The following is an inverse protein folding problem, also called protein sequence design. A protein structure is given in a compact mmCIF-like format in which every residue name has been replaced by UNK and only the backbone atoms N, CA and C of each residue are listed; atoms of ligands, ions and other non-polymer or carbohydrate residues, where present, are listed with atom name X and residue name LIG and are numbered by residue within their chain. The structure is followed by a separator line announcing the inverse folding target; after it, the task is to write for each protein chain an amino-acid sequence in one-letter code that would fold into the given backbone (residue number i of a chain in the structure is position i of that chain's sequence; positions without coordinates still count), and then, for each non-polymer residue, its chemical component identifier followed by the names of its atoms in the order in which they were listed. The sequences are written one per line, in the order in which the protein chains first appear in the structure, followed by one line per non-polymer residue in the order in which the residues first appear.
data_IF_793631758193
#
_entry.id   IF_793631758193
#
_cell.length_a   1.000
_cell.length_b   1.000
_cell.length_c   1.000
_cell.angle_alpha   90.00
_cell.angle_beta   90.00
_cell.angle_gamma   90.00
#
_symmetry.space_group_name_H-M   'P 1'
#
loop_
_entity.id
_entity.type
_entity.pdbx_description
1 polymer ?
#
# COMPACT_ATOMS: atom_id res chain seq x y z
N UNK A 1 -20.47 -18.31 7.95
CA UNK A 1 -20.48 -17.18 8.15
C UNK A 1 -21.04 -15.43 7.94
N UNK A 2 -21.85 -15.09 8.27
CA UNK A 2 -22.05 -13.71 7.27
C UNK A 2 -21.41 -13.06 7.17
N UNK A 3 -20.86 -12.57 5.48
CA UNK A 3 -20.67 -11.32 5.73
C UNK A 3 -21.30 -10.29 6.01
N UNK A 4 -20.49 -9.77 7.32
CA UNK A 4 -20.60 -8.30 7.53
C UNK A 4 -19.63 -7.49 6.30
N UNK A 5 -20.42 -5.94 6.21
CA UNK A 5 -19.69 -5.29 5.38
C UNK A 5 -18.71 -4.74 5.84
N UNK A 6 -17.40 -4.77 6.19
CA UNK A 6 -16.26 -4.13 7.42
C UNK A 6 -16.66 -2.62 7.05
N UNK A 7 -16.82 -1.79 7.97
CA UNK A 7 -16.80 -0.93 8.44
C UNK A 7 -15.80 -0.81 9.39
N UNK A 8 -14.81 0.70 9.08
CA UNK A 8 -14.28 1.39 9.59
C UNK A 8 -14.80 2.07 11.06
N UNK A 9 -13.84 1.26 12.11
CA UNK A 9 -14.50 1.65 13.48
C UNK A 9 -14.29 3.39 13.94
N UNK A 10 -15.65 4.06 14.57
CA UNK A 10 -14.97 4.94 14.88
C UNK A 10 -13.70 5.45 16.18
N UNK A 11 -13.58 4.44 16.96
CA UNK A 11 -12.77 3.97 17.28
C UNK A 11 -11.52 2.86 17.36
N UNK A 12 -10.44 2.84 18.19
CA UNK A 12 -8.93 1.84 17.86
C UNK A 12 -10.00 0.42 18.66
N UNK A 13 -9.20 -0.34 17.42
CA UNK A 13 -10.08 -2.08 18.40
C UNK A 13 -9.19 -2.61 17.84
N UNK A 14 -8.38 -3.50 18.73
CA UNK A 14 -6.56 -4.10 18.78
C UNK A 14 -7.90 -5.17 19.38
N UNK A 15 -9.30 -5.57 20.06
CA UNK A 15 -9.71 -6.80 20.02
C UNK A 15 -9.85 -7.17 18.99
N UNK A 16 -10.21 -6.81 17.91
CA UNK A 16 -10.37 -7.61 16.00
C UNK A 16 -9.61 -8.06 15.82
N UNK A 17 -8.52 -8.28 16.55
CA UNK A 17 -7.19 -9.22 16.21
C UNK A 17 -7.16 -10.66 15.03
N UNK A 18 -7.13 -10.88 14.15
CA UNK A 18 -7.33 -12.24 13.36
C UNK A 18 -7.51 -12.12 11.87
N UNK A 19 -7.37 -13.06 11.25
CA UNK A 19 -7.71 -13.01 9.58
C UNK A 19 -9.17 -13.02 9.50
N UNK A 20 -9.04 -11.87 8.21
CA UNK A 20 -10.96 -11.35 7.91
C UNK A 20 -10.49 -11.69 6.35
N UNK A 21 -11.70 -11.47 5.71
CA UNK A 21 -11.80 -11.72 4.01
C UNK A 21 -12.62 -10.74 3.33
N UNK A 22 -12.27 -10.48 2.45
CA UNK A 22 -12.97 -9.28 1.47
C UNK A 22 -12.82 -9.59 0.15
N UNK A 23 -13.16 -9.26 -0.96
CA UNK A 23 -13.43 -9.46 -2.32
C UNK A 23 -12.30 -7.97 -3.02
N UNK A 24 -11.25 -9.28 -3.66
CA UNK A 24 -10.17 -7.87 -4.69
C UNK A 24 -10.80 -8.60 -5.98
N UNK A 25 -9.93 -7.78 -7.17
CA UNK A 25 -10.10 -7.95 -8.42
C UNK A 25 -10.16 -9.60 -8.90
N UNK A 26 -9.52 -10.52 -7.84
CA UNK A 26 -9.11 -11.77 -8.38
C UNK A 26 -9.94 -12.98 -7.45
N UNK A 27 -10.68 -12.47 -6.69
CA UNK A 27 -11.48 -13.20 -6.08
C UNK A 27 -11.57 -12.91 -4.21
N UNK A 28 -12.03 -14.00 -3.61
CA UNK A 28 -12.06 -14.11 -2.27
C UNK A 28 -10.37 -13.77 -1.63
N UNK A 29 -10.13 -12.25 -0.88
CA UNK A 29 -9.02 -12.74 -0.40
C UNK A 29 -8.85 -12.78 0.86
N UNK A 30 -7.93 -13.04 1.52
CA UNK A 30 -7.78 -13.27 3.28
C UNK A 30 -6.77 -12.07 3.80
N UNK A 31 -7.27 -11.54 4.84
CA UNK A 31 -6.13 -10.17 5.24
C UNK A 31 -6.31 -10.23 6.82
N UNK A 32 -4.87 -10.01 7.22
CA UNK A 32 -4.32 -9.54 8.51
C UNK A 32 -4.89 -8.34 8.89
N UNK A 33 -5.44 -8.51 10.71
CA UNK A 33 -5.98 -7.39 10.77
C UNK A 33 -5.83 -6.91 12.58
N UNK A 34 -5.00 -6.05 13.46
CA UNK A 34 -4.99 -6.04 14.37
C UNK A 34 -3.47 -6.30 15.20
N UNK A 35 -3.65 -6.43 16.70
CA UNK A 35 -2.24 -6.24 17.63
C UNK A 35 -1.29 -7.25 17.00
N UNK A 36 0.09 -6.52 16.91
CA UNK A 36 1.30 -7.35 16.80
C UNK A 36 1.60 -8.07 17.61
N UNK A 37 1.11 -8.46 18.75
CA UNK A 37 1.31 -9.04 19.55
C UNK A 37 0.74 -10.78 19.73
N UNK A 38 -0.39 -10.77 18.90
CA UNK A 38 -1.67 -11.92 18.35
C UNK A 38 -1.50 -12.36 17.29
N UNK A 39 -0.77 -11.83 16.59
CA UNK A 39 -0.79 -12.43 15.08
C UNK A 39 1.04 -13.02 14.82
N UNK A 40 0.52 -13.99 14.05
CA UNK A 40 1.28 -14.84 13.79
C UNK A 40 2.32 -14.83 11.76
N UNK A 41 2.18 -13.44 11.29
CA UNK A 41 2.50 -12.72 10.26
C UNK A 41 3.18 -12.50 9.83
N UNK A 42 4.50 -12.81 10.44
CA UNK A 42 6.34 -12.45 10.36
C UNK A 42 6.89 -13.80 9.41
N UNK A 43 7.61 -12.87 8.49
CA UNK A 43 8.17 -13.26 7.34
C UNK A 43 9.96 -13.25 7.28
N UNK A 44 10.61 -14.03 6.87
CA UNK A 44 12.07 -13.63 6.46
C UNK A 44 12.08 -14.52 4.95
N UNK A 45 12.51 -13.42 4.10
CA UNK A 45 12.76 -13.79 3.08
C UNK A 45 13.25 -12.55 1.89
N UNK A 46 14.69 -13.39 1.36
CA UNK A 46 15.38 -12.07 0.61
C UNK A 46 16.33 -11.26 1.23
N UNK A 47 16.88 -11.95 2.57
CA UNK A 47 18.03 -11.03 3.48
C UNK A 47 17.04 -9.84 4.04
N UNK A 48 15.90 -9.84 4.59
CA UNK A 48 14.55 -9.10 5.11
C UNK A 48 13.60 -9.50 5.57
N UNK A 49 13.30 -8.96 6.53
CA UNK A 49 12.35 -9.62 7.05
C UNK A 49 10.73 -8.18 6.96
N UNK A 50 9.72 -9.06 6.58
CA UNK A 50 7.97 -8.97 6.36
C UNK A 50 7.10 -8.87 7.07
N UNK A 51 5.89 -8.04 6.95
CA UNK A 51 4.90 -8.57 7.01
C UNK A 51 3.74 -8.64 6.55
N UNK A 52 3.49 -10.33 6.69
CA UNK A 52 2.04 -10.64 5.89
C UNK A 52 0.90 -9.69 6.09
N UNK A 53 0.70 -8.77 4.85
CA UNK A 53 -0.58 -8.34 4.95
C UNK A 53 -2.07 -9.13 4.24
N UNK A 54 -1.83 -9.57 3.65
CA UNK A 54 -2.75 -10.77 2.87
C UNK A 54 -2.47 -11.69 2.15
N UNK A 55 -3.40 -12.74 2.11
CA UNK A 55 -3.58 -13.62 0.64
C UNK A 55 -4.68 -12.98 -0.04
N UNK A 56 -3.93 -12.95 -1.22
CA UNK A 56 -5.28 -12.27 -2.64
C UNK A 56 -6.09 -13.51 -2.95
N UNK A 57 -6.97 -12.98 -3.70
CA UNK A 57 -7.59 -13.84 -4.31
C UNK A 57 -7.12 -15.04 -5.66
N UNK A 58 -5.75 -14.52 -6.06
CA UNK A 58 -5.31 -15.44 -7.10
C UNK A 58 -4.16 -16.34 -6.32
N UNK A 59 -4.31 -16.45 -4.51
CA UNK A 59 -3.34 -17.04 -3.92
C UNK A 59 -2.15 -16.25 -3.60
N UNK A 60 -2.00 -15.64 -4.33
CA UNK A 60 -0.52 -14.79 -4.05
C UNK A 60 -0.68 -14.04 -2.61
N UNK A 61 0.92 -14.37 -1.97
CA UNK A 61 0.66 -13.48 -0.29
C UNK A 61 1.28 -11.88 -0.62
N UNK A 62 0.45 -11.12 -0.23
CA UNK A 62 1.22 -9.79 -0.15
C UNK A 62 1.90 -9.74 1.00
N UNK A 63 3.26 -9.00 0.62
CA UNK A 63 4.10 -8.98 2.04
C UNK A 63 4.55 -7.10 1.86
N UNK A 64 5.06 -6.64 2.99
CA UNK A 64 4.89 -5.25 3.57
C UNK A 64 6.14 -5.56 3.99
N UNK A 65 7.59 -4.85 3.68
CA UNK A 65 8.83 -4.71 4.30
C UNK A 65 8.93 -4.14 5.84
N UNK A 66 9.77 -4.63 6.56
CA UNK A 66 9.56 -4.69 8.04
C UNK A 66 11.07 -4.56 8.35
N UNK A 67 11.93 -4.81 7.83
CA UNK A 67 13.69 -4.45 7.89
C UNK A 67 14.62 -5.11 7.39
N UNK A 68 16.24 -5.16 7.24
CA UNK A 68 16.73 -5.54 7.23
C UNK A 68 17.02 -7.24 7.85
N UNK A 69 17.31 -8.56 7.52
CA UNK A 69 17.59 -9.88 8.04
C UNK A 69 18.64 -10.15 7.26
N UNK A 70 19.75 -9.82 7.19
CA UNK A 70 21.05 -10.48 6.81
C UNK A 70 21.46 -12.29 6.91
N UNK A 71 21.65 -12.70 5.69
CA UNK A 71 21.55 -13.66 5.59
C UNK A 71 20.32 -14.79 6.34
N UNK A 72 19.36 -13.84 5.82
CA UNK A 72 18.03 -14.66 6.56
C UNK A 72 17.95 -15.20 8.28
N UNK A 73 19.02 -14.15 8.83
CA UNK A 73 19.17 -14.26 10.52
C UNK A 73 19.44 -13.21 11.45
N UNK A 74 17.94 -13.01 12.05
CA UNK A 74 17.82 -11.58 12.59
C UNK A 74 16.57 -12.09 13.52
N UNK A 75 16.28 -11.16 14.66
CA UNK A 75 15.34 -10.86 15.49
C UNK A 75 14.16 -10.16 14.24
N UNK A 76 13.01 -10.38 14.62
CA UNK A 76 11.69 -9.72 14.53
C UNK A 76 11.32 -8.44 14.65
N UNK A 77 11.32 -7.13 14.21
CA UNK A 77 11.70 -6.10 14.65
C UNK A 77 10.01 -6.52 15.32
N UNK A 78 9.82 -5.87 16.36
CA UNK A 78 8.49 -5.29 16.69
C UNK A 78 8.39 -4.59 18.34
N UNK A 79 9.30 -4.12 18.70
CA UNK A 79 9.63 -2.98 20.34
C UNK A 79 9.61 -1.16 18.95
N UNK A 80 10.61 -1.27 18.70
CA UNK A 80 10.94 0.47 18.03
C UNK A 80 11.31 0.58 17.06
N UNK A 81 10.56 -0.19 15.73
CA UNK A 81 11.49 -0.22 14.28
C UNK A 81 11.02 1.01 13.76
N UNK A 82 12.53 1.64 13.24
CA UNK A 82 13.02 2.07 12.11
C UNK A 82 12.88 1.08 11.26
N UNK A 83 11.74 0.71 10.47
CA UNK A 83 11.73 -0.27 9.22
C UNK A 83 11.02 0.09 8.24
N UNK A 84 11.87 1.78 8.07
CA UNK A 84 12.16 2.20 6.51
C UNK A 84 12.89 1.60 5.83
N UNK A 85 12.91 1.76 4.36
CA UNK A 85 14.00 1.28 3.53
C UNK A 85 14.83 2.64 3.74
N UNK A 86 14.19 4.20 3.66
CA UNK A 86 15.18 4.96 3.27
C UNK A 86 13.64 6.14 3.68
N UNK A 87 14.14 7.47 3.58
CA UNK A 87 13.23 8.79 3.40
C UNK A 87 13.16 9.19 1.98
N UNK A 88 12.06 9.14 1.53
CA UNK A 88 12.34 9.90 -0.23
C UNK A 88 10.54 10.85 -0.34
N UNK A 89 10.70 11.99 -1.08
CA UNK A 89 9.60 12.03 -1.66
C UNK A 89 8.71 11.51 -2.52
N UNK A 90 7.52 11.73 -2.17
CA UNK A 90 6.80 10.65 -2.95
C UNK A 90 6.55 11.80 -4.60
N UNK A 91 6.74 13.10 -4.59
CA UNK A 91 6.75 13.42 -5.89
C UNK A 91 7.56 14.75 -5.59
N UNK A 92 8.28 15.34 -6.74
CA UNK A 92 8.99 15.92 -6.58
C UNK A 92 8.60 17.47 -6.24
N UNK A 93 7.42 17.37 -7.38
CA UNK A 93 6.70 18.49 -7.59
C UNK A 93 5.08 18.39 -7.72
N UNK A 94 4.57 19.67 -6.63
CA UNK A 94 2.84 19.16 -6.19
C UNK A 94 1.88 20.14 -6.64
N UNK A 95 2.93 20.82 -7.35
CA UNK A 95 1.53 22.02 -8.20
C UNK A 95 0.56 21.71 -9.16
N UNK A 96 0.99 20.75 -9.53
CA UNK A 96 -0.56 20.15 -10.54
C UNK A 96 -0.90 18.40 -10.22
N UNK A 97 -1.93 18.51 -10.59
CA UNK A 97 -2.83 17.16 -10.46
C UNK A 97 -2.07 16.20 -10.84
N UNK A 98 -0.83 16.05 -12.26
CA UNK A 98 -0.55 15.16 -12.78
C UNK A 98 0.88 14.19 -11.49
N UNK A 99 1.06 14.95 -10.46
CA UNK A 99 1.92 14.21 -9.84
C UNK A 99 1.43 13.68 -8.29
N UNK A 100 0.02 13.05 -8.95
CA UNK A 100 -1.01 12.21 -7.92
C UNK A 100 -0.76 11.52 -8.51
N UNK A 101 -0.10 10.34 -8.03
CA UNK A 101 -0.18 8.54 -8.20
C UNK A 101 1.29 8.16 -7.98
N UNK A 102 1.80 6.68 -8.56
CA UNK A 102 2.89 6.55 -8.79
C UNK A 102 3.67 6.57 -9.64
N UNK A 103 3.15 6.72 -10.66
CA UNK A 103 3.17 7.19 -11.92
C UNK A 103 2.12 8.43 -12.61
N UNK A 104 3.07 8.72 -13.59
CA UNK A 104 2.04 9.91 -13.60
C UNK A 104 2.37 10.78 -15.15
N UNK A 105 1.44 11.37 -16.24
CA UNK A 105 1.32 12.36 -17.32
C UNK A 105 2.28 12.60 -17.39
N UNK A 106 2.70 13.52 -19.43
CA UNK A 106 3.45 14.55 -19.35
C UNK A 106 2.94 15.73 -19.19
N UNK A 107 1.75 15.89 -19.35
CA UNK A 107 1.33 16.73 -19.83
C UNK A 107 -0.46 16.80 -19.11
N UNK A 108 -1.23 18.15 -18.62
CA UNK A 108 -2.48 17.26 -18.02
C UNK A 108 -3.81 18.43 -18.07
N UNK A 109 -3.88 18.35 -19.60
CA UNK A 109 -5.16 18.76 -20.36
C UNK A 109 -6.16 18.41 -20.11
N UNK A 110 -6.68 16.90 -19.74
CA UNK A 110 -7.68 16.17 -19.69
C UNK A 110 -7.36 15.08 -18.26
N UNK A 111 -7.82 14.33 -17.93
CA UNK A 111 -7.81 13.51 -17.06
C UNK A 111 -7.04 12.50 -17.12
N UNK A 112 -7.02 11.16 -18.64
CA UNK A 112 -6.18 10.87 -19.14
C UNK A 112 -5.00 11.02 -19.66
N UNK A 113 -4.48 11.96 -19.92
CA UNK A 113 -3.31 12.39 -20.38
C UNK A 113 -2.61 12.70 -19.24
N UNK A 114 -3.55 13.80 -18.05
CA UNK A 114 -3.05 13.68 -16.27
C UNK A 114 -2.22 12.69 -15.58
N UNK A 115 -2.95 11.34 -15.31
CA UNK A 115 -2.74 9.91 -15.11
C UNK A 115 -2.45 9.03 -15.99
N UNK A 116 -1.89 9.33 -17.40
CA UNK A 116 -0.81 8.39 -18.05
C UNK A 116 0.54 8.08 -17.31
N UNK A 117 0.39 6.64 -17.52
CA UNK A 117 1.53 6.17 -16.73
C UNK A 117 2.76 6.46 -17.58
N UNK A 118 3.48 7.37 -17.83
CA UNK A 118 4.50 7.37 -18.72
C UNK A 118 5.53 8.07 -18.08
N UNK A 119 5.81 8.71 -16.63
CA UNK A 119 6.32 8.89 -15.90
C UNK A 119 6.72 8.58 -14.59
N UNK A 120 7.32 8.16 -14.17
CA UNK A 120 7.90 7.89 -12.93
C UNK A 120 7.67 8.67 -11.37
N UNK A 121 7.06 8.50 -10.50
CA UNK A 121 7.30 9.19 -9.18
C UNK A 121 8.84 8.81 -8.44
N UNK A 122 9.02 9.90 -7.71
CA UNK A 122 10.05 9.77 -7.04
C UNK A 122 10.28 8.54 -5.93
N UNK A 123 9.53 8.03 -5.62
CA UNK A 123 9.05 6.78 -4.35
C UNK A 123 9.19 5.92 -5.48
N UNK A 124 8.48 5.66 -6.51
CA UNK A 124 8.64 4.69 -7.59
C UNK A 124 10.09 4.49 -8.26
N UNK A 125 11.44 5.22 -8.61
CA UNK A 125 12.08 5.30 -8.77
C UNK A 125 12.77 4.88 -7.73
N UNK A 126 12.99 5.03 -6.18
CA UNK A 126 13.40 4.85 -5.15
C UNK A 126 13.41 3.01 -4.95
N UNK A 127 11.82 2.55 -5.59
CA UNK A 127 11.20 1.28 -4.92
C UNK A 127 12.10 0.23 -5.93
N UNK A 128 12.63 0.75 -7.31
CA UNK A 128 12.85 0.44 -8.30
C UNK A 128 14.09 0.00 -8.70
N UNK A 129 14.89 1.17 -8.04
CA UNK A 129 16.49 1.18 -7.92
C UNK A 129 16.83 -0.24 -6.49
N UNK A 130 15.71 -0.15 -5.54
CA UNK A 130 15.56 -1.23 -4.68
C UNK A 130 15.71 -2.72 -5.01
N UNK A 131 14.50 -2.75 -5.95
CA UNK A 131 14.70 -3.65 -6.22
C UNK A 131 15.63 -4.64 -6.74
N UNK A 132 16.08 -3.91 -8.16
CA UNK A 132 17.45 -3.94 -8.53
C UNK A 132 18.26 -4.52 -8.24
N UNK A 133 18.68 -3.86 -6.70
CA UNK A 133 19.36 -4.32 -5.68
C UNK A 133 19.46 -5.42 -4.84
N UNK A 134 18.46 -5.49 -4.62
CA UNK A 134 17.80 -6.72 -3.64
C UNK A 134 17.11 -7.53 -4.14
N UNK A 135 16.85 -7.72 -5.43
CA UNK A 135 15.31 -9.08 -5.34
C UNK A 135 16.12 -9.72 -7.22
N UNK A 136 16.14 -8.55 -7.80
CA UNK A 136 16.47 -8.91 -9.58
C UNK A 136 17.57 -10.15 -9.52
N UNK A 137 17.27 -11.14 -10.53
CA UNK A 137 18.62 -12.20 -10.76
C UNK A 137 18.31 -13.68 -9.44
N UNK A 138 17.91 -13.16 -8.15
CA UNK A 138 18.22 -14.43 -6.86
C UNK A 138 16.70 -14.31 -6.78
N UNK A 139 16.41 -13.46 -6.27
CA UNK A 139 14.94 -13.95 -5.64
C UNK A 139 13.75 -13.73 -6.35
N UNK A 140 13.68 -12.72 -7.59
CA UNK A 140 12.50 -12.79 -8.67
C UNK A 140 11.54 -13.76 -8.92
N UNK A 141 12.25 -14.85 -9.16
CA UNK A 141 11.17 -16.21 -9.77
C UNK A 141 10.40 -16.42 -8.41
N UNK A 142 10.14 -16.07 -7.03
CA UNK A 142 9.70 -16.74 -5.30
C UNK A 142 8.17 -15.22 -6.07
N UNK A 143 8.39 -14.45 -7.02
CA UNK A 143 7.51 -13.12 -6.93
C UNK A 143 5.83 -13.51 -8.12
N UNK A 144 5.24 -12.93 -7.66
CA UNK A 144 3.78 -12.73 -8.41
C UNK A 144 3.85 -11.11 -9.25
N UNK A 145 3.27 -11.85 -10.18
CA UNK A 145 2.93 -10.31 -11.14
C UNK A 145 1.22 -10.30 -10.51
N UNK A 146 1.05 -10.18 -8.95
CA UNK A 146 -0.31 -9.33 -8.70
C UNK A 146 -0.41 -8.16 -8.61
N UNK A 147 -1.62 -7.32 -8.71
CA UNK A 147 -1.35 -5.91 -9.26
C UNK A 147 -1.77 -5.14 -7.93
N UNK A 148 -1.03 -3.94 -7.70
CA UNK A 148 -1.15 -2.83 -6.68
C UNK A 148 -2.01 -1.67 -7.49
N UNK A 149 -3.08 -1.38 -6.67
CA UNK A 149 -3.90 -0.38 -6.45
C UNK A 149 -3.43 0.63 -6.21
N UNK A 150 -3.35 1.76 -6.99
CA UNK A 150 -3.15 3.59 -6.85
C UNK A 150 -3.91 4.17 -6.84
N UNK A 151 -5.59 3.92 -7.17
CA UNK A 151 -7.11 4.72 -7.44
C UNK A 151 -6.67 5.77 -7.23
N UNK A 152 -6.47 6.49 -8.45
CA UNK A 152 -6.76 8.41 -8.48
C UNK A 152 -8.08 8.38 -8.98
N UNK A 153 -9.18 7.50 -8.86
CA UNK A 153 -10.72 7.36 -8.74
C UNK A 153 -11.10 9.06 -8.36
N UNK A 154 -11.83 9.93 -9.13
CA UNK A 154 -12.39 10.87 -8.62
C UNK A 154 -13.69 10.65 -7.33
N UNK A 155 -13.49 11.56 -6.55
CA UNK A 155 -14.67 11.22 -5.44
C UNK A 155 -16.23 11.73 -5.74
N UNK A 156 -16.38 12.00 -7.02
CA UNK A 156 -17.49 12.21 -7.61
C UNK A 156 -18.15 10.72 -8.24
N UNK A 157 -17.28 10.07 -8.64
CA UNK A 157 -17.38 9.19 -9.39
C UNK A 157 -17.70 7.45 -8.66
N UNK A 158 -17.56 8.38 -6.85
CA UNK A 158 -18.14 6.81 -5.71
C UNK A 158 -19.32 7.87 -5.43
N UNK A 159 -19.73 8.80 -5.88
CA UNK A 159 -21.50 9.07 -5.35
C UNK A 159 -21.11 10.10 -4.20
N UNK A 160 -19.58 10.73 -4.28
CA UNK A 160 -19.24 11.70 -3.16
C UNK A 160 -19.21 13.01 -4.07
N UNK A 161 -19.70 14.18 -3.61
CA UNK A 161 -19.70 15.96 -4.00
C UNK A 161 -18.19 16.28 -5.28
N UNK A 162 -18.28 16.30 -6.59
CA UNK A 162 -17.22 17.19 -7.06
C UNK A 162 -16.95 17.71 -6.66
N UNK A 163 -15.54 18.11 -7.17
CA UNK A 163 -14.71 18.68 -6.20
C UNK A 163 -13.55 19.33 -7.89
N UNK A 164 -12.88 18.76 -8.53
CA UNK A 164 -12.27 19.11 -9.52
C UNK A 164 -12.48 17.73 -10.58
N UNK A 165 -11.13 18.27 -11.38
CA UNK A 165 -11.42 17.00 -12.57
C UNK A 165 -10.01 16.33 -12.32
N UNK A 166 -9.27 16.66 -11.47
CA UNK A 166 -7.73 15.85 -11.53
C UNK A 166 -6.88 16.35 -12.42
N UNK A 167 -7.40 17.36 -12.97
CA UNK A 167 -6.27 18.15 -14.11
C UNK A 167 -5.94 19.08 -13.95
N UNK A 168 -4.12 19.93 -14.16
CA UNK A 168 -3.69 20.73 -14.38
C UNK A 168 -4.37 21.63 -12.92
N UNK A 169 -4.12 22.37 -12.19
CA UNK A 169 -4.05 23.22 -10.97
C UNK A 169 -5.35 23.01 -10.18
N UNK A 170 -6.67 21.84 -10.57
CA UNK A 170 -7.96 22.01 -10.20
C UNK A 170 -7.68 21.45 -8.59
N UNK A 171 -8.71 22.27 -7.97
CA UNK A 171 -8.56 21.72 -6.57
C UNK A 171 -9.46 20.07 -6.29
N UNK A 172 -8.96 19.08 -6.27
CA UNK A 172 -9.41 18.09 -6.44
C UNK A 172 -9.47 16.85 -5.31
N UNK A 173 -10.19 15.96 -4.94
CA UNK A 173 -10.36 15.22 -3.92
C UNK A 173 -10.74 13.49 -4.01
N UNK A 174 -9.83 12.77 -4.19
CA UNK A 174 -9.93 11.18 -4.70
C UNK A 174 -11.18 10.25 -3.95
N UNK A 175 -11.29 9.49 -4.56
CA UNK A 175 -12.54 8.65 -4.35
C UNK A 175 -12.33 7.75 -2.96
N UNK A 176 -11.14 8.21 -2.25
CA UNK A 176 -10.30 7.03 -1.11
C UNK A 176 -10.81 8.42 0.54
N UNK A 177 -11.16 9.58 0.20
CA UNK A 177 -11.49 10.36 1.12
C UNK A 177 -13.07 10.05 1.24
N UNK A 178 -13.50 9.73 0.08
CA UNK A 178 -15.07 9.54 0.22
C UNK A 178 -15.25 7.98 0.99
N UNK A 179 -14.60 6.75 0.76
CA UNK A 179 -14.56 5.89 1.10
C UNK A 179 -14.53 5.54 2.18
N UNK A 180 -13.57 5.89 2.81
CA UNK A 180 -12.72 5.79 4.30
C UNK A 180 -12.95 7.22 5.15
N UNK A 181 -13.37 8.39 4.64
CA UNK A 181 -13.54 9.66 5.84
C UNK A 181 -15.59 9.45 5.63
N UNK A 182 -15.87 9.40 4.93
CA UNK A 182 -17.20 9.31 5.18
C UNK A 182 -17.85 8.63 4.81
N UNK A 183 -17.88 7.51 4.07
CA UNK A 183 -18.73 6.13 4.09
C UNK A 183 -18.13 5.09 5.24
N UNK A 184 -16.78 5.24 5.73
CA UNK A 184 -16.14 4.34 6.67
C UNK A 184 -15.83 2.69 6.42
N UNK A 185 -15.93 2.93 4.61
CA UNK A 185 -15.94 1.25 3.57
C UNK A 185 -14.42 1.55 2.70
N UNK A 186 -13.73 0.34 3.41
CA UNK A 186 -12.91 0.70 2.66
C UNK A 186 -13.02 -0.44 1.18
N UNK A 187 -12.12 -0.48 0.14
CA UNK A 187 -11.98 -1.65 -0.54
C UNK A 187 -10.47 -2.24 -1.14
N UNK A 188 -10.87 -3.56 -1.30
CA UNK A 188 -9.71 -4.30 -2.42
C UNK A 188 -9.42 -4.47 -3.85
N UNK A 189 -10.78 -3.90 -4.23
CA UNK A 189 -10.67 -3.56 -5.54
C UNK A 189 -10.09 -2.16 -6.45
N UNK A 190 -9.58 -2.36 -7.50
CA UNK A 190 -9.13 -1.38 -8.46
C UNK A 190 -9.81 -1.10 -9.18
N UNK A 191 -10.42 0.00 -9.06
CA UNK A 191 -12.08 0.48 -10.09
C UNK A 191 -11.08 1.21 -11.25
N UNK A 192 -9.71 1.44 -11.12
CA UNK A 192 -8.74 2.25 -12.27
C UNK A 192 -8.22 1.04 -13.18
N UNK A 193 -7.84 0.59 -14.35
CA UNK A 193 -7.36 -0.22 -15.05
C UNK A 193 -5.98 0.59 -14.90
N UNK A 194 -5.81 1.76 -15.35
CA UNK A 194 -4.38 2.68 -15.61
C UNK A 194 -4.01 2.41 -13.84
N UNK A 195 -4.53 2.35 -13.05
CA UNK A 195 -4.10 2.33 -11.48
C UNK A 195 -3.83 0.52 -11.17
N UNK A 196 -4.27 -0.01 -11.75
CA UNK A 196 -3.92 -1.37 -11.23
C UNK A 196 -2.89 -2.07 -12.05
N UNK A 197 -1.19 -1.17 -10.73
CA UNK A 197 -0.28 -1.57 -11.39
C UNK A 197 0.54 -3.02 -11.84
N UNK A 198 0.57 -3.60 -12.33
CA UNK A 198 1.61 -4.72 -12.77
C UNK A 198 2.52 -4.50 -14.00
N UNK A 199 3.45 -5.48 -14.08
CA UNK A 199 4.37 -5.48 -15.14
C UNK A 199 3.64 -5.84 -16.38
N UNK A 200 3.01 -7.29 -16.25
CA UNK A 200 2.58 -8.14 -18.12
C UNK A 200 1.43 -8.23 -17.66
N UNK A 201 0.63 -8.56 -16.31
CA UNK A 201 -0.82 -8.42 -17.22
C UNK A 201 -1.86 -7.52 -16.99
N UNK A 202 -2.61 -7.42 -18.51
CA UNK A 202 -3.24 -6.75 -19.04
C UNK A 202 -4.42 -6.87 -18.98
N UNK A 203 -4.95 -8.39 -18.01
CA UNK A 203 -6.05 -8.66 -18.05
C UNK A 203 -6.99 -7.69 -16.73
N UNK A 204 -6.09 -7.75 -15.93
CA UNK A 204 -7.26 -7.02 -14.39
C UNK A 204 -5.78 -5.97 -14.25
N UNK A 205 -4.57 -5.41 -14.99
CA UNK A 205 -3.85 -4.41 -14.83
C UNK A 205 -3.16 -4.08 -15.86
N UNK A 206 -2.65 -2.79 -15.59
CA UNK A 206 -2.25 -1.89 -16.78
C UNK A 206 -0.88 -1.89 -17.48
N UNK A 207 -0.16 -3.20 -16.69
CA UNK A 207 1.02 -3.39 -17.60
C UNK A 207 2.38 -2.35 -17.35
N UNK A 208 1.86 -1.60 -16.32
CA UNK A 208 2.65 -0.04 -16.74
C UNK A 208 4.20 -0.34 -15.78
N UNK A 209 4.20 -1.74 -15.06
CA UNK A 209 5.53 -1.40 -14.52
C UNK A 209 6.31 -2.18 -14.64
N UNK A 210 7.88 -1.79 -14.24
CA UNK A 210 9.01 -2.42 -14.69
C UNK A 210 9.54 -3.47 -13.32
N UNK A 211 8.84 -3.67 -12.47
CA UNK A 211 8.98 -4.61 -11.69
C UNK A 211 7.87 -4.48 -10.45
N UNK A 212 7.17 -6.08 -10.42
CA UNK A 212 6.41 -6.02 -9.56
C UNK A 212 6.62 -5.51 -7.88
N UNK A 213 6.84 -4.47 -7.33
CA UNK A 213 6.95 -3.99 -6.32
C UNK A 213 6.20 -2.65 -6.35
N UNK A 214 5.30 -2.49 -5.07
CA UNK A 214 4.78 -0.69 -5.18
C UNK A 214 5.26 -0.73 -3.64
N UNK A 215 3.82 -0.12 -2.95
CA UNK A 215 3.30 0.28 -1.44
C UNK A 215 2.05 0.00 -1.73
N UNK A 216 1.86 -0.35 -0.03
CA UNK A 216 0.44 -0.42 0.61
C UNK A 216 -0.99 0.66 -0.20
N UNK A 217 -2.25 0.20 -0.70
CA UNK A 217 -3.22 1.40 -0.58
C UNK A 217 -3.64 1.93 0.67
N UNK A 218 -4.27 2.94 0.90
CA UNK A 218 -4.69 2.98 2.05
C UNK A 218 -6.28 2.31 2.52
N UNK A 219 -6.43 1.66 1.43
CA UNK A 219 -7.92 0.84 2.14
C UNK A 219 -6.79 -0.45 2.73
N UNK A 220 -5.62 -1.05 1.99
CA UNK A 220 -4.93 -1.85 2.96
C UNK A 220 -4.95 -2.08 4.24
N UNK A 221 -4.11 -0.44 4.85
CA UNK A 221 -4.02 -0.32 6.16
C UNK A 221 -5.41 -0.25 6.57
N UNK A 222 -6.24 0.35 6.17
CA UNK A 222 -7.73 0.40 6.94
C UNK A 222 -8.29 -1.07 7.01
N UNK A 223 -8.32 -2.00 6.19
CA UNK A 223 -8.55 -2.82 6.73
C UNK A 223 -7.39 -3.83 7.74
N UNK A 224 -6.31 -3.97 7.66
CA UNK A 224 -5.35 -4.15 8.93
C UNK A 224 -5.70 -3.56 10.25
N UNK A 225 -6.84 -2.21 10.11
CA UNK A 225 -6.71 -1.98 11.25
C UNK A 225 -6.51 -0.48 11.94
N UNK A 226 -6.04 0.38 11.20
CA UNK A 226 -5.17 1.78 11.28
C UNK A 226 -6.33 2.54 10.86
N UNK A 227 -6.48 3.60 11.10
CA UNK A 227 -7.92 4.41 11.39
C UNK A 227 -7.21 6.09 10.94
N UNK A 228 -8.54 6.98 10.42
CA UNK A 228 -8.12 8.21 9.99
C UNK A 228 -8.20 9.35 11.32
N UNK A 229 -7.85 8.75 12.39
CA UNK A 229 -8.19 9.38 13.97
C UNK A 229 -8.33 8.94 14.71
N UNK A 230 -7.28 9.02 16.01
CA UNK A 230 -6.71 8.09 16.78
C UNK A 230 -5.38 7.54 17.07
N UNK A 231 -5.16 6.75 17.61
CA UNK A 231 -3.87 6.30 18.64
C UNK A 231 -3.95 4.45 18.26
N UNK A 232 -3.37 4.36 17.14
CA UNK A 232 -2.99 3.02 16.72
C UNK A 232 -1.91 2.03 17.02
N UNK A 233 -1.29 2.69 17.93
CA UNK A 233 0.36 1.75 17.89
C UNK A 233 1.01 0.68 18.21
N UNK A 234 -0.58 -0.30 18.76
CA UNK A 234 -0.33 -1.48 18.70
C UNK A 234 -0.44 -2.61 17.49
N UNK A 235 -1.22 -1.98 16.35
CA UNK A 235 -0.83 -2.20 15.20
C UNK A 235 0.26 -3.09 14.60
N UNK A 236 -0.03 -4.19 13.87
CA UNK A 236 1.28 -4.83 13.20
C UNK A 236 1.81 -4.48 12.16
N UNK A 237 0.89 -3.46 11.13
CA UNK A 237 2.11 -2.58 10.50
C UNK A 237 2.68 -0.85 11.11
N UNK A 238 2.20 -0.61 12.76
CA UNK A 238 3.13 0.29 13.42
C UNK A 238 4.20 0.53 12.89
N UNK A 239 5.07 1.77 12.54
CA UNK A 239 5.99 2.03 12.02
C UNK A 239 5.99 3.62 13.11
N UNK A 240 7.10 3.92 13.67
CA UNK A 240 7.94 4.98 14.36
C UNK A 240 7.88 5.99 13.89
N UNK A 241 8.54 5.73 12.17
CA UNK A 241 8.38 6.98 11.28
C UNK A 241 7.20 6.83 10.55
N UNK A 242 6.53 6.24 10.54
CA UNK A 242 5.06 6.49 9.69
C UNK A 242 5.72 5.56 7.81
N UNK A 243 5.01 5.82 6.87
CA UNK A 243 5.18 5.88 5.73
C UNK A 243 3.98 5.88 4.58
N UNK A 244 4.47 5.72 3.50
CA UNK A 244 3.92 6.54 2.51
C UNK A 244 2.78 5.22 1.66
N UNK A 245 1.30 5.56 1.81
CA UNK A 245 0.55 4.60 0.66
C UNK A 245 1.25 4.98 -0.92
N UNK A 246 0.77 4.31 -1.66
CA UNK A 246 0.69 4.41 -3.11
C UNK A 246 -0.67 5.38 -3.56
N UNK A 247 -1.62 4.90 -2.49
CA UNK A 247 -2.92 6.00 -3.08
C UNK A 247 -2.56 8.05 -3.01
N UNK A 248 -3.42 8.66 -3.85
CA UNK A 248 -2.93 9.74 -3.33
C UNK A 248 -4.57 10.48 -2.88
N UNK A 249 -4.58 11.75 -1.44
CA UNK A 249 -6.06 11.82 -1.19
C UNK A 249 -6.39 12.91 -1.67
N UNK A 250 -5.66 14.04 -1.93
CA UNK A 250 -6.23 15.02 -2.71
C UNK A 250 -5.28 16.52 -3.29
N UNK A 251 -5.67 17.14 -3.72
CA UNK A 251 -5.01 18.46 -4.37
C UNK A 251 -5.70 19.17 -3.96
N UNK A 252 -4.78 20.68 -3.65
CA UNK A 252 -4.98 21.10 -2.28
C UNK A 252 -5.26 23.01 -2.77
N UNK A 253 -5.11 23.03 -3.89
CA UNK A 253 -4.35 24.30 -4.90
C UNK A 253 -3.08 24.28 -4.81
N UNK A 254 -2.53 24.05 -4.09
CA UNK A 254 -0.76 24.22 -3.55
C UNK A 254 0.06 23.38 -3.62
N UNK A 255 -0.69 21.77 -3.35
CA UNK A 255 -0.06 20.77 -3.14
C UNK A 255 -0.30 19.70 -3.38
N UNK A 256 0.26 18.53 -3.86
CA UNK A 256 -0.62 17.25 -4.16
C UNK A 256 -0.26 16.49 -1.99
N UNK A 257 -1.30 15.94 -2.04
CA UNK A 257 -1.47 15.13 -0.58
C UNK A 257 -1.55 13.52 -0.78
N UNK A 258 -0.53 12.48 -0.11
CA UNK A 258 -1.05 11.44 -0.09
C UNK A 258 -1.30 11.26 1.14
N UNK A 259 -1.72 9.78 0.74
CA UNK A 259 -2.25 9.10 2.19
C UNK A 259 -0.88 9.01 2.91
N UNK A 260 -0.95 9.06 3.82
CA UNK A 260 0.96 8.83 4.85
C UNK A 260 -0.15 7.99 6.46
N UNK A 261 0.25 6.73 6.69
CA UNK A 261 0.40 5.87 7.73
C UNK A 261 1.29 7.05 9.04
N UNK A 262 0.83 7.37 10.00
CA UNK A 262 1.75 8.46 11.08
C UNK A 262 1.93 7.60 12.08
N UNK A 263 3.19 7.88 12.41
CA UNK A 263 3.65 7.07 13.84
C UNK A 263 2.51 7.10 14.54
N UNK A 264 1.51 7.71 14.73
CA UNK A 264 0.08 7.22 16.07
C UNK A 264 -0.14 6.19 15.69
N UNK A 265 -0.31 5.38 14.64
CA UNK A 265 -0.76 4.52 14.14
C UNK A 265 -2.55 5.15 12.86
N UNK A 266 -2.39 6.11 13.10
CA UNK A 266 -3.53 6.86 11.69
C UNK A 266 -3.20 6.81 10.63
N UNK A 267 -3.61 7.39 9.71
CA UNK A 267 -3.61 7.80 8.42
C UNK A 267 -4.55 9.09 7.84
N UNK A 268 -3.52 10.24 7.55
CA UNK A 268 -4.05 11.84 6.72
C UNK A 268 -3.50 11.97 5.56
N UNK A 269 -3.49 13.09 5.23
CA UNK A 269 -3.10 13.57 3.97
C UNK A 269 -1.37 13.99 4.87
N UNK A 270 -0.79 14.13 3.41
CA UNK A 270 0.72 14.21 4.16
C UNK A 270 1.35 14.83 2.77
N UNK A 271 2.25 16.10 2.62
CA UNK A 271 2.40 16.77 1.16
C UNK A 271 3.41 16.07 0.56
N UNK A 272 2.91 15.52 -0.62
CA UNK A 272 3.79 14.93 -1.80
C UNK A 272 5.26 15.02 -1.52
N UNK A 273 5.46 16.61 -2.03
CA UNK A 273 7.11 17.64 -2.02
C UNK A 273 7.44 17.40 -0.67
N UNK A 274 7.29 16.71 0.63
CA UNK A 274 7.94 16.65 1.51
C UNK A 274 8.38 14.91 2.03
N UNK A 275 9.55 14.82 2.71
CA UNK A 275 10.09 14.01 2.70
C UNK A 275 9.42 12.73 3.70
N UNK A 276 9.20 11.25 3.39
CA UNK A 276 8.33 10.43 4.44
C UNK A 276 9.11 8.84 3.52
N UNK A 277 8.61 8.08 5.15
CA UNK A 277 9.46 6.79 4.96
C UNK A 277 8.37 5.99 4.11
N UNK A 278 9.77 5.08 3.27
CA UNK A 278 9.27 4.10 2.14
C UNK A 278 9.13 2.83 2.47
N UNK A 279 7.98 1.82 2.18
CA UNK A 279 8.29 0.76 2.88
C UNK A 279 7.63 0.00 1.75
N UNK A 280 8.39 -1.11 0.90
CA UNK A 280 7.97 -1.86 -0.35
C UNK A 280 7.06 -2.99 -0.03
N UNK A 281 6.34 -3.09 -0.87
CA UNK A 281 5.53 -4.35 -0.75
C UNK A 281 5.47 -5.19 -2.02
N UNK A 282 5.99 -6.67 -1.71
CA UNK A 282 5.63 -7.58 -2.96
C UNK A 282 4.65 -8.54 -2.78
N UNK A 283 4.16 -9.57 -3.71
CA UNK A 283 3.31 -10.34 -3.50
C UNK A 283 4.03 -11.92 -3.77
N UNK A 284 4.35 -12.82 -2.70
CA UNK A 284 4.98 -13.89 -3.53
C UNK A 284 4.10 -14.87 -4.24
N UNK A 285 4.34 -15.55 -4.77
CA UNK A 285 3.55 -16.55 -5.86
C UNK A 285 2.73 -17.30 -5.08
N UNK A 286 2.45 -18.32 -5.49
CA UNK A 286 0.92 -18.87 -4.54
C UNK A 286 1.61 -20.40 -4.40
N UNK A 287 1.52 -20.93 -3.28
CA UNK A 287 2.18 -22.17 -2.57
C UNK A 287 3.65 -22.11 -2.30
N UNK A 288 3.89 -20.78 -2.05
CA UNK A 288 5.18 -20.26 -1.77
C UNK A 288 5.23 -21.28 -0.39
N UNK A 289 6.95 -21.79 -0.12
CA UNK A 289 7.12 -23.09 0.61
C UNK A 289 7.54 -22.32 1.62
N UNK A 290 7.06 -22.40 2.93
CA UNK A 290 7.85 -21.66 4.10
C UNK A 290 7.86 -23.00 5.44
N UNK A 291 9.08 -22.64 6.21
CA UNK A 291 8.99 -23.05 7.48
C UNK A 291 8.71 -22.24 8.94
N UNK A 292 8.23 -22.91 10.02
CA UNK A 292 7.99 -21.66 10.90
C UNK A 292 6.65 -21.62 10.90
N UNK A 293 5.87 -21.05 11.96
CA UNK A 293 4.81 -21.01 12.75
C UNK A 293 4.37 -19.32 12.29
N UNK A 294 4.98 -18.57 12.19
CA UNK A 294 5.15 -16.75 11.91
C UNK A 294 4.84 -16.64 13.03
N UNK A 295 5.28 -16.77 13.96
CA UNK A 295 5.31 -16.09 15.01
C UNK A 295 6.46 -15.12 15.34
N UNK A 296 6.75 -14.21 16.76
CA UNK A 296 7.73 -13.60 16.52
C UNK A 296 9.05 -13.79 17.00
N UNK A 297 9.39 -15.60 18.00
CA UNK A 297 9.87 -16.07 18.35
C UNK A 297 10.33 -17.40 16.69
N UNK A 298 9.67 -17.69 15.87
CA UNK A 298 9.39 -18.59 14.70
C UNK A 298 9.01 -17.74 13.56
N UNK A 299 9.71 -16.69 12.91
CA UNK A 299 9.07 -16.64 11.67
C UNK A 299 9.10 -17.44 10.66
N UNK A 300 8.14 -17.25 9.44
CA UNK A 300 7.95 -17.77 8.53
C UNK A 300 9.61 -17.35 7.75
N UNK A 301 9.72 -18.48 7.12
CA UNK A 301 11.10 -18.19 6.25
C UNK A 301 10.81 -19.27 4.80
N UNK A 302 10.89 -18.17 3.71
CA UNK A 302 10.80 -18.91 2.34
C UNK A 302 12.28 -19.94 2.40
N UNK A 303 11.66 -20.96 1.73
CA UNK A 303 12.66 -22.06 1.17
C UNK A 303 13.12 -22.24 -0.56
#
# INVERSE_FOLDING_TARGET
KVEKLFKIADNVDLTTTGLYKAEDDYGTSYYFRGSKEHLNNNLIFANHQWKIVRINGDDSIRIIYNGKCPNNKCKINNVEPDIKMGDDFFSIAGNDNKYAGYMYGVTSPDYNETHANQNDSVVKMFLDSWYENNILGEYENYLSDTLFCGDRELRSNVGGAATGTGTENSVTVYASVHRLITLKIPSLKCPLKNDAYTVSDTTYGSGALTYPIAMLSVDEIAFAGLISSGFVTGNYLYDSTGFWTITPREFTSIDIQNWYAFPEGNFLGYPASYPGSVRAVLNLKPNTIVKGSGSIKDPFVVI
#
